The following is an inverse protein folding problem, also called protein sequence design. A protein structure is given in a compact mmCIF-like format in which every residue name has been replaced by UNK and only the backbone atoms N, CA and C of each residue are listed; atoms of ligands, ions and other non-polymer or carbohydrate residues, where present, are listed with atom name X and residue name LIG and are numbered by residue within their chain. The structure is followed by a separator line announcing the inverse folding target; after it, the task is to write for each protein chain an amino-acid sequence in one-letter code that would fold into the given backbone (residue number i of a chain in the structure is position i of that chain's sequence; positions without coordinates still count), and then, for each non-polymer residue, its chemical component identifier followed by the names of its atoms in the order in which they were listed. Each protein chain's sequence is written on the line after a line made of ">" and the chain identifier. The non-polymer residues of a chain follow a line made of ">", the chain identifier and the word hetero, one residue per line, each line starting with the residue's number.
data_IF_209650579173
#
_entry.id   IF_209650579173
#
_cell.length_a   1.000
_cell.length_b   1.000
_cell.length_c   1.000
_cell.angle_alpha   90.00
_cell.angle_beta   90.00
_cell.angle_gamma   90.00
#
_symmetry.space_group_name_H-M   'P 1'
#
loop_
_entity.id
_entity.type
_entity.pdbx_description
1 polymer ?
#
# COMPACT_ATOMS: atom_id res chain seq x y z
N UNK A 1 -5.02 11.30 -0.79
CA UNK A 1 -5.00 11.30 0.91
C UNK A 1 -6.19 10.45 1.48
N UNK A 2 -5.39 9.71 3.00
CA UNK A 2 -6.19 8.48 2.91
C UNK A 2 -7.19 8.94 4.46
N UNK A 3 -7.99 8.99 4.15
CA UNK A 3 -9.09 9.45 5.35
C UNK A 3 -10.47 8.43 5.65
N UNK A 4 -10.92 8.32 6.53
CA UNK A 4 -12.30 7.56 7.24
C UNK A 4 -12.62 8.67 7.66
N UNK A 5 -13.88 8.14 7.93
CA UNK A 5 -14.96 9.04 8.62
C UNK A 5 -15.38 8.09 9.07
N UNK A 6 -15.53 8.81 10.95
CA UNK A 6 -16.00 7.79 12.32
C UNK A 6 -17.31 7.85 12.29
N UNK A 7 -17.79 6.76 12.45
CA UNK A 7 -19.32 6.52 13.00
C UNK A 7 -19.91 7.37 14.37
N UNK A 8 -20.79 7.74 14.15
CA UNK A 8 -21.62 8.02 16.03
C UNK A 8 -21.55 7.26 16.83
N UNK A 9 -21.36 5.93 16.87
CA UNK A 9 -20.92 4.72 17.80
C UNK A 9 -19.76 4.04 17.29
N UNK A 10 -19.09 4.74 16.77
CA UNK A 10 -17.72 3.92 16.49
C UNK A 10 -16.68 4.16 17.56
N UNK A 11 -15.95 2.59 18.25
CA UNK A 11 -14.81 2.64 18.88
C UNK A 11 -13.80 3.15 18.47
N UNK A 12 -12.53 4.08 19.36
CA UNK A 12 -11.63 4.20 18.50
C UNK A 12 -10.88 3.25 18.02
N UNK A 13 -10.63 2.44 18.43
CA UNK A 13 -10.00 1.70 18.04
C UNK A 13 -10.21 0.66 16.87
N UNK A 14 -11.99 0.83 16.51
CA UNK A 14 -12.58 0.09 15.24
C UNK A 14 -11.67 0.83 14.32
N UNK A 15 -12.14 2.11 14.27
CA UNK A 15 -11.12 3.70 13.22
C UNK A 15 -10.35 3.79 13.09
N UNK A 16 -9.36 3.20 14.17
CA UNK A 16 -7.35 3.12 13.88
C UNK A 16 -7.59 1.96 12.87
N UNK A 17 -8.17 0.45 13.45
CA UNK A 17 -8.05 -0.17 12.16
C UNK A 17 -8.40 -0.27 10.88
N UNK A 18 -9.84 0.36 10.68
CA UNK A 18 -9.84 0.75 9.17
C UNK A 18 -8.87 1.59 8.53
N UNK A 19 -8.72 3.02 9.57
CA UNK A 19 -7.41 4.01 9.04
C UNK A 19 -6.16 3.39 8.16
N UNK A 20 -5.94 2.25 9.37
CA UNK A 20 -4.71 1.46 8.92
C UNK A 20 -4.80 0.24 7.89
N UNK A 21 -6.00 -0.15 7.63
CA UNK A 21 -5.97 -0.72 6.25
C UNK A 21 -6.92 -0.19 4.84
N UNK A 22 -6.72 1.26 5.20
CA UNK A 22 -7.14 1.99 3.86
C UNK A 22 -5.57 2.44 4.08
N UNK A 23 -4.64 2.91 5.01
CA UNK A 23 -3.59 3.41 4.62
C UNK A 23 -2.37 1.80 3.60
N UNK A 24 -2.60 0.73 3.81
CA UNK A 24 -2.12 -0.63 3.43
C UNK A 24 -3.12 -0.55 2.03
N UNK A 25 -4.01 -0.64 1.79
CA UNK A 25 -4.85 -1.11 0.58
C UNK A 25 -4.21 0.14 -0.23
N UNK A 26 -3.79 1.50 0.37
CA UNK A 26 -3.27 2.89 -0.62
C UNK A 26 -1.98 2.59 -0.94
N UNK A 27 -0.95 1.53 -0.46
CA UNK A 27 0.50 1.54 -1.03
C UNK A 27 1.00 2.55 -0.21
N UNK A 28 0.63 3.46 0.63
CA UNK A 28 1.63 4.26 1.17
C UNK A 28 2.85 4.10 2.16
N UNK A 29 3.38 2.44 2.89
CA UNK A 29 4.18 2.58 3.07
C UNK A 29 5.25 2.13 2.18
N UNK A 30 4.91 0.93 1.08
CA UNK A 30 5.65 0.65 -0.13
C UNK A 30 6.62 1.85 -1.00
N UNK A 31 5.41 3.05 -0.89
CA UNK A 31 5.79 4.02 -1.94
C UNK A 31 6.69 4.95 -0.93
N UNK A 32 6.68 5.14 0.61
CA UNK A 32 7.47 5.40 1.59
C UNK A 32 8.94 4.72 1.09
N UNK A 33 9.07 3.76 0.97
CA UNK A 33 10.17 2.81 1.18
C UNK A 33 10.67 2.77 -0.23
N UNK A 34 9.84 3.05 -1.00
CA UNK A 34 10.40 2.95 -2.27
C UNK A 34 11.40 4.60 -2.72
N UNK A 35 10.75 5.83 -2.17
CA UNK A 35 10.82 7.07 -2.55
C UNK A 35 12.19 7.15 -1.36
N UNK A 36 12.62 6.63 0.17
CA UNK A 36 13.89 6.95 0.45
C UNK A 36 14.66 6.97 0.41
N UNK A 37 14.97 6.67 -1.17
CA UNK A 37 16.66 6.52 -1.51
C UNK A 37 16.04 6.77 -3.11
N UNK A 38 17.06 7.46 -4.32
CA UNK A 38 16.80 7.31 -5.67
C UNK A 38 16.98 5.46 -6.11
N UNK A 39 15.93 5.38 -7.05
CA UNK A 39 16.21 4.18 -7.78
C UNK A 39 16.83 4.74 -9.16
N UNK A 40 17.82 4.00 -9.40
CA UNK A 40 18.46 4.52 -11.27
C UNK A 40 17.32 3.24 -11.72
N UNK A 41 17.24 4.39 -13.20
CA UNK A 41 16.04 3.26 -14.09
C UNK A 41 16.55 2.07 -14.75
N UNK A 42 17.00 0.99 -14.47
CA UNK A 42 17.70 0.17 -14.54
C UNK A 42 16.93 -1.10 -12.86
N UNK A 43 17.10 -0.34 -12.35
CA UNK A 43 16.29 -0.72 -11.05
C UNK A 43 14.92 -0.40 -10.90
N UNK A 44 14.24 0.66 -11.15
CA UNK A 44 12.82 1.09 -11.55
C UNK A 44 12.14 0.02 -12.55
N UNK A 45 13.00 -0.49 -14.00
CA UNK A 45 12.61 -1.56 -14.37
C UNK A 45 12.37 -3.08 -13.79
N UNK A 46 13.56 -3.09 -13.53
CA UNK A 46 13.56 -4.43 -12.78
C UNK A 46 12.12 -4.56 -11.71
N UNK A 47 11.84 -3.59 -10.81
CA UNK A 47 11.11 -3.38 -9.70
C UNK A 47 9.83 -3.76 -10.59
N UNK A 48 9.52 -3.03 -11.14
CA UNK A 48 8.11 -3.20 -12.27
C UNK A 48 8.12 -4.72 -12.75
N UNK A 49 9.16 -5.28 -13.57
CA UNK A 49 8.76 -6.81 -13.43
C UNK A 49 8.53 -7.63 -12.67
N UNK A 50 9.31 -7.39 -11.51
CA UNK A 50 8.80 -8.41 -10.38
C UNK A 50 7.33 -7.92 -9.54
N UNK A 51 6.86 -6.73 -9.49
CA UNK A 51 5.50 -6.28 -9.30
C UNK A 51 4.65 -7.28 -10.13
N UNK A 52 4.53 -6.80 -11.83
CA UNK A 52 4.03 -7.77 -12.59
C UNK A 52 3.71 -9.03 -12.40
N UNK A 53 5.32 -10.28 -12.07
CA UNK A 53 5.33 -10.88 -12.18
C UNK A 53 4.19 -11.67 -10.94
N UNK A 54 4.50 -11.16 -9.75
CA UNK A 54 4.02 -11.26 -8.68
C UNK A 54 2.66 -11.34 -8.31
N UNK A 55 1.88 -10.07 -9.29
CA UNK A 55 0.62 -9.80 -9.77
C UNK A 55 0.06 -11.09 -10.63
N UNK A 56 0.99 -11.64 -11.42
CA UNK A 56 0.18 -12.63 -12.03
C UNK A 56 -0.06 -13.88 -11.92
N UNK A 57 1.09 -14.39 -10.13
CA UNK A 57 0.93 -15.44 -9.70
C UNK A 57 -0.11 -15.58 -8.48
N UNK A 58 -0.31 -14.32 -8.17
CA UNK A 58 -1.48 -13.66 -7.20
C UNK A 58 -3.01 -14.27 -7.80
N UNK A 59 -3.01 -14.03 -9.07
CA UNK A 59 -4.14 -14.00 -10.11
C UNK A 59 -4.95 -15.75 -10.44
N UNK A 60 -3.76 -16.63 -10.02
CA UNK A 60 -3.96 -17.46 -10.56
C UNK A 60 -4.66 -18.80 -9.33
N UNK A 61 -4.87 -18.68 -8.36
CA UNK A 61 -5.69 -18.88 -7.42
C UNK A 61 -7.09 -18.96 -7.24
#
# INVERSE_FOLDING_TARGET
>A
MTQITVGENEGIESALRRFKRKILKAGLFADIKRTRHFETPAEKRRRKAKNAQRRSRAGRG
#
